data_IF_697761209504
#
_entry.id   IF_697761209504
#
_cell.length_a   1.000
_cell.length_b   1.000
_cell.length_c   1.000
_cell.angle_alpha   90.00
_cell.angle_beta   90.00
_cell.angle_gamma   90.00
#
_symmetry.space_group_name_H-M   'P 1'
#
loop_
_entity.id
_entity.type
_entity.pdbx_description
1 polymer ?
#
# COMPACT_ATOMS: atom_id res chain seq x y z
N UNK A 1 18.66 4.17 27.06
CA UNK A 1 18.56 4.42 26.04
C UNK A 1 18.38 5.71 25.67
N UNK A 2 19.35 6.16 24.46
CA UNK A 2 19.32 7.49 23.82
C UNK A 2 18.07 7.30 23.06
N UNK A 3 17.19 8.59 22.93
CA UNK A 3 15.82 9.02 22.50
C UNK A 3 15.90 8.55 20.82
N UNK A 4 17.05 8.61 20.69
CA UNK A 4 17.56 8.65 18.87
C UNK A 4 17.20 7.09 18.63
N UNK A 5 17.50 5.96 19.65
CA UNK A 5 17.67 4.97 19.22
C UNK A 5 15.99 4.11 19.22
N UNK A 6 15.49 4.37 20.06
CA UNK A 6 14.22 4.48 20.08
C UNK A 6 13.77 5.03 18.65
N UNK A 7 13.65 5.87 18.56
CA UNK A 7 12.90 6.70 16.86
C UNK A 7 12.96 5.76 15.90
N UNK A 8 14.56 5.53 15.95
CA UNK A 8 14.76 4.82 14.40
C UNK A 8 13.89 3.22 14.37
N UNK A 9 14.17 2.35 16.10
CA UNK A 9 13.67 0.99 16.02
C UNK A 9 11.94 1.29 15.76
N UNK A 10 11.15 2.53 16.06
CA UNK A 10 10.02 2.98 15.44
C UNK A 10 10.13 2.95 14.35
N UNK A 11 10.88 3.87 14.02
CA UNK A 11 10.87 3.77 12.43
C UNK A 11 10.67 2.45 11.51
N UNK A 12 11.97 1.80 11.92
CA UNK A 12 11.62 0.68 11.12
C UNK A 12 10.72 -0.32 11.39
N UNK A 13 10.07 -0.25 12.49
CA UNK A 13 8.70 -0.84 12.57
C UNK A 13 7.88 -0.50 11.96
N UNK A 14 7.67 0.80 11.60
CA UNK A 14 6.17 1.43 11.16
C UNK A 14 7.04 1.10 9.73
N UNK A 15 8.28 0.85 8.87
CA UNK A 15 7.99 0.73 7.69
C UNK A 15 7.92 -0.99 7.33
N UNK A 16 8.04 -1.91 8.30
CA UNK A 16 7.93 -2.99 8.51
C UNK A 16 6.37 -3.58 8.49
N UNK A 17 5.78 -2.79 9.07
CA UNK A 17 3.89 -2.51 9.18
C UNK A 17 3.57 -2.39 7.93
N UNK A 18 3.80 -1.48 7.34
CA UNK A 18 3.49 -0.31 6.01
C UNK A 18 3.66 -2.02 4.61
N UNK A 19 5.14 -2.06 5.08
CA UNK A 19 5.25 -3.53 3.57
C UNK A 19 4.52 -4.53 4.11
N UNK A 20 4.08 -4.70 5.69
CA UNK A 20 3.03 -5.72 5.76
C UNK A 20 1.68 -5.66 5.26
N UNK A 21 1.24 -4.48 5.26
CA UNK A 21 -0.10 -4.03 4.83
C UNK A 21 -0.29 -4.56 3.44
N UNK A 22 0.99 -3.72 2.88
CA UNK A 22 0.86 -3.96 1.25
C UNK A 22 0.56 -5.38 0.92
N UNK A 23 1.27 -6.15 1.44
CA UNK A 23 1.82 -7.52 1.13
C UNK A 23 0.12 -8.43 0.65
N UNK A 24 -0.39 -8.05 2.47
CA UNK A 24 -1.40 -8.89 2.43
C UNK A 24 -2.89 -8.25 1.88
N UNK A 25 -2.71 -7.24 1.67
CA UNK A 25 -3.91 -6.21 1.04
C UNK A 25 -3.51 -6.90 -0.74
N UNK A 26 -2.30 -6.90 -1.23
CA UNK A 26 -2.60 -7.22 -2.73
C UNK A 26 -2.62 -8.62 -2.78
N UNK A 27 -1.44 -9.26 -2.13
CA UNK A 27 -1.44 -10.87 -1.95
C UNK A 27 -2.95 -11.46 -2.20
N UNK A 28 -3.95 -10.73 -1.10
CA UNK A 28 -5.32 -11.16 -0.66
C UNK A 28 -6.00 -10.20 -2.21
N UNK A 29 -6.24 -9.58 -2.61
CA UNK A 29 -6.46 -8.97 -3.77
C UNK A 29 -6.07 -10.18 -5.44
N UNK A 30 -4.88 -10.29 -5.30
CA UNK A 30 -4.54 -11.42 -6.13
C UNK A 30 -5.03 -12.52 -5.93
N UNK A 31 -5.00 -13.12 -4.76
CA UNK A 31 -6.06 -14.62 -4.96
C UNK A 31 -7.67 -14.46 -4.85
N UNK A 32 -7.93 -13.44 -4.68
CA UNK A 32 -9.44 -13.28 -4.48
C UNK A 32 -9.84 -13.35 -6.48
N UNK A 33 -8.84 -12.47 -6.96
CA UNK A 33 -8.72 -11.89 -8.54
C UNK A 33 -8.94 -13.36 -9.26
N UNK A 34 -7.71 -14.20 -8.86
CA UNK A 34 -7.39 -15.50 -9.69
C UNK A 34 -8.59 -16.64 -9.60
N UNK A 35 -8.40 -17.16 -7.86
CA UNK A 35 -9.59 -17.93 -7.51
C UNK A 35 -10.89 -17.87 -7.12
N UNK A 36 -11.16 -16.61 -7.68
CA UNK A 36 -12.68 -16.20 -6.53
C UNK A 36 -13.12 -16.07 -5.18
N UNK A 37 -13.80 -15.75 -4.84
CA UNK A 37 -14.10 -16.11 -2.75
C UNK A 37 -14.52 -17.54 -2.54
N UNK A 38 -14.14 -18.02 -1.74
CA UNK A 38 -14.32 -19.04 -1.46
C UNK A 38 -16.08 -19.62 -1.68
N UNK A 39 -16.09 -21.09 -2.25
CA UNK A 39 -17.00 -21.83 -2.00
C UNK A 39 -17.97 -21.88 -1.01
N UNK A 40 -19.19 -21.17 -0.66
CA UNK A 40 -20.63 -21.24 0.05
C UNK A 40 -21.11 -20.22 0.32
N UNK A 41 -20.59 -19.03 1.10
CA UNK A 41 -20.92 -17.31 1.34
C UNK A 41 -20.16 -16.43 0.38
N UNK A 42 -20.62 -15.97 -0.40
CA UNK A 42 -19.93 -15.01 -1.27
C UNK A 42 -19.98 -13.27 -0.18
N UNK A 43 -20.88 -13.65 0.43
CA UNK A 43 -21.35 -12.06 1.77
C UNK A 43 -20.39 -12.59 2.86
N UNK A 44 -19.42 -13.64 2.84
CA UNK A 44 -18.93 -13.22 4.45
C UNK A 44 -17.57 -13.19 3.23
N UNK A 45 -17.74 -13.72 2.48
CA UNK A 45 -15.79 -13.54 1.41
C UNK A 45 -15.71 -11.93 1.25
N UNK A 46 -17.01 -10.97 0.96
CA UNK A 46 -16.90 -9.74 0.73
C UNK A 46 -16.86 -9.05 1.91
N UNK A 47 -17.60 -9.39 3.29
CA UNK A 47 -17.21 -9.00 4.22
C UNK A 47 -15.89 -8.86 4.87
N UNK A 48 -15.23 -10.16 5.12
CA UNK A 48 -14.23 -10.16 5.01
C UNK A 48 -12.83 -9.36 4.53
N UNK A 49 -12.93 -9.50 3.06
CA UNK A 49 -12.35 -8.53 1.93
C UNK A 49 -12.49 -6.94 2.17
N UNK A 50 -13.61 -6.51 2.65
CA UNK A 50 -13.71 -5.25 3.33
C UNK A 50 -12.83 -4.91 4.30
N UNK A 51 -12.79 -5.92 5.58
CA UNK A 51 -12.19 -5.78 6.92
C UNK A 51 -10.73 -5.93 6.41
N UNK A 52 -10.35 -6.39 5.47
CA UNK A 52 -8.70 -6.50 4.85
C UNK A 52 -8.35 -5.47 4.47
N UNK A 53 -9.31 -4.77 3.56
CA UNK A 53 -8.97 -3.54 2.90
C UNK A 53 -9.04 -2.24 3.76
N UNK A 54 -10.23 -2.14 4.60
CA UNK A 54 -10.07 -1.16 5.92
C UNK A 54 -9.21 -1.24 6.85
N UNK A 55 -8.87 -1.87 7.22
CA UNK A 55 -7.60 -2.38 7.78
C UNK A 55 -6.28 -1.80 7.68
N UNK A 56 -6.12 -2.99 6.46
CA UNK A 56 -5.04 -2.60 5.39
C UNK A 56 -4.68 -1.24 4.84
N UNK A 57 -5.93 -0.01 4.76
CA UNK A 57 -5.84 0.88 4.22
C UNK A 57 -5.40 2.43 5.80
N UNK A 58 -5.92 1.44 6.61
CA UNK A 58 -5.94 2.35 7.96
C UNK A 58 -4.24 2.70 8.03
N UNK A 59 -3.72 1.09 8.13
CA UNK A 59 -2.60 1.09 8.87
C UNK A 59 -1.65 1.66 7.59
N UNK A 60 -1.37 1.65 6.31
CA UNK A 60 -1.21 2.02 4.91
C UNK A 60 -0.82 3.88 5.38
N UNK A 61 -1.67 3.99 5.72
CA UNK A 61 -2.85 5.68 5.82
C UNK A 61 -1.62 6.15 6.87
N UNK A 62 -1.47 5.33 8.06
CA UNK A 62 -1.16 6.07 9.14
C UNK A 62 0.52 5.77 9.43
N UNK A 63 1.14 4.75 8.63
CA UNK A 63 2.02 4.75 8.68
C UNK A 63 3.17 4.96 7.37
N UNK A 64 2.27 5.39 6.10
CA UNK A 64 2.45 6.54 5.02
C UNK A 64 2.62 7.64 5.62
N UNK A 65 1.67 8.32 6.02
CA UNK A 65 2.10 9.58 6.86
C UNK A 65 3.27 9.81 7.44
N UNK A 66 3.34 9.24 8.08
CA UNK A 66 4.87 9.34 9.93
C UNK A 66 6.03 8.59 8.73
N UNK A 67 6.02 8.15 7.65
CA UNK A 67 7.12 8.39 6.87
C UNK A 67 7.78 9.22 5.82
N UNK A 68 6.62 9.55 5.50
CA UNK A 68 6.75 10.48 4.65
C UNK A 68 6.87 11.83 5.23
N UNK A 69 6.85 12.05 6.09
CA UNK A 69 7.15 13.01 6.98
C UNK A 69 8.75 13.19 7.84
N UNK A 70 8.82 11.93 8.05
CA UNK A 70 9.59 12.04 8.28
C UNK A 70 11.03 11.78 7.06
N UNK A 71 10.76 10.95 5.90
CA UNK A 71 11.49 11.68 5.15
C UNK A 71 11.52 13.24 4.26
N UNK A 72 10.92 13.86 4.41
CA UNK A 72 10.62 15.07 3.74
C UNK A 72 11.62 15.92 4.44
N UNK A 73 11.06 15.76 6.39
CA UNK A 73 12.20 16.74 7.25
C UNK A 73 13.77 15.94 6.58
N UNK A 74 13.67 15.27 6.16
CA UNK A 74 15.14 15.22 5.82
C UNK A 74 15.77 15.62 4.54
N UNK A 75 15.03 16.54 4.36
CA UNK A 75 15.05 17.32 2.87
C UNK A 75 15.56 16.71 1.78
N UNK A 76 14.38 15.72 1.42
CA UNK A 76 14.01 14.99 0.64
C UNK A 76 14.00 15.98 -1.01
N UNK A 77 14.74 15.86 -2.26
CA UNK A 77 14.36 16.77 -3.20
C UNK A 77 12.78 16.94 -4.06
N UNK A 78 13.19 17.60 -5.04
CA UNK A 78 11.48 18.07 -5.44
C UNK A 78 11.55 16.92 -6.29
N UNK A 79 12.43 15.88 -6.86
CA UNK A 79 12.52 14.33 -7.74
C UNK A 79 11.69 13.85 -7.09
N UNK A 80 12.22 13.11 -5.91
CA UNK A 80 11.65 12.37 -5.00
C UNK A 80 9.75 12.53 -4.10
N UNK A 81 9.85 14.04 -4.26
CA UNK A 81 8.90 14.91 -4.18
C UNK A 81 7.29 13.97 -5.07
N UNK A 82 7.90 14.18 -6.66
CA UNK A 82 6.98 14.00 -7.55
C UNK A 82 6.56 12.47 -7.45
N UNK A 83 7.99 11.84 -7.07
CA UNK A 83 7.47 10.01 -7.81
C UNK A 83 6.79 10.03 -6.11
N UNK A 84 6.70 10.47 -4.98
CA UNK A 84 5.89 10.18 -4.14
C UNK A 84 4.40 10.37 -4.39
N UNK A 85 4.23 11.68 -5.04
CA UNK A 85 2.94 12.08 -5.48
C UNK A 85 2.49 11.20 -6.53
N UNK A 86 3.12 10.52 -7.58
CA UNK A 86 3.09 9.74 -8.23
C UNK A 86 2.44 8.06 -7.17
N UNK A 87 3.25 7.76 -6.53
CA UNK A 87 3.11 6.35 -5.39
C UNK A 87 1.44 6.97 -4.88
N UNK A 88 1.38 8.28 -4.35
CA UNK A 88 0.11 8.31 -3.73
C UNK A 88 -1.36 8.23 -4.48
N UNK A 89 -0.95 8.71 -6.24
CA UNK A 89 -2.22 8.65 -6.56
C UNK A 89 -2.09 7.34 -7.05
N UNK A 90 -1.50 6.10 -7.26
CA UNK A 90 -1.54 4.92 -7.81
C UNK A 90 -2.44 4.50 -6.64
N UNK A 91 -1.73 4.44 -5.23
CA UNK A 91 -2.41 3.89 -4.09
C UNK A 91 -4.14 4.20 -4.20
N UNK A 92 -4.23 5.54 -4.50
CA UNK A 92 -5.74 6.02 -4.41
C UNK A 92 -6.35 5.64 -5.40
N UNK A 93 -5.76 5.51 -6.70
CA UNK A 93 -6.56 4.89 -7.88
C UNK A 93 -6.69 3.26 -7.49
N UNK A 94 -5.95 2.60 -6.70
CA UNK A 94 -5.94 1.24 -6.30
C UNK A 94 -7.54 1.19 -5.62
N UNK A 95 -7.03 1.83 -4.26
CA UNK A 95 -8.46 1.58 -3.13
C UNK A 95 -9.31 1.89 -3.85
N UNK A 96 -10.34 2.94 -4.79
CA UNK A 96 -11.24 3.10 -5.35
C UNK A 96 -11.56 2.13 -6.16
N UNK A 97 -10.87 1.46 -6.78
CA UNK A 97 -11.04 0.28 -7.95
C UNK A 97 -11.31 -1.23 -6.77
N UNK A 98 -10.76 -1.25 -5.88
CA UNK A 98 -10.96 -2.14 -4.94
C UNK A 98 -12.39 -2.27 -3.73
N UNK A 99 -12.71 -0.83 -3.86
CA UNK A 99 -14.43 -0.28 -3.45
C UNK A 99 -15.39 -0.94 -3.85
N UNK A 100 -15.30 -0.53 -5.53
CA UNK A 100 -15.84 -0.70 -6.53
C UNK A 100 -16.01 -2.19 -7.07
N UNK A 101 -14.68 -3.05 -7.18
CA UNK A 101 -14.79 -4.18 -7.05
C UNK A 101 -15.05 -5.10 -5.92
N UNK A 102 -15.21 -4.52 -5.00
CA UNK A 102 -16.31 -5.55 -4.17
C UNK A 102 -17.70 -5.00 -3.98
N UNK A 103 -18.03 -3.69 -4.59
CA UNK A 103 -19.77 -4.06 -5.19
C UNK A 103 -20.35 -4.27 -5.78
N UNK A 104 -19.33 -5.05 -6.37
CA UNK A 104 -19.91 -5.64 -7.89
C UNK A 104 -19.59 -7.11 -7.56
N UNK A 105 -19.38 -7.90 -6.46
CA UNK A 105 -19.15 -9.09 -5.80
C UNK A 105 -17.51 -10.06 -6.29
N UNK A 106 -16.61 -8.78 -6.15
CA UNK A 106 -15.13 -9.91 -6.69
C UNK A 106 -15.47 -10.64 -8.02
N UNK A 107 -16.02 -10.89 -8.93
CA UNK A 107 -15.38 -11.26 -9.98
C UNK A 107 -14.24 -11.49 -10.49
N UNK A 108 -13.82 -13.08 -10.51
CA UNK A 108 -12.55 -13.59 -11.21
C UNK A 108 -11.97 -12.66 -12.48
N UNK A 109 -10.83 -12.61 -12.15
CA UNK A 109 -11.06 -11.74 -13.77
C UNK A 109 -11.43 -10.43 -13.96
N UNK A 110 -11.76 -9.57 -12.90
CA UNK A 110 -12.52 -8.49 -13.06
C UNK A 110 -11.69 -7.49 -13.41
N UNK A 111 -12.20 -6.83 -14.27
CA UNK A 111 -11.57 -5.63 -14.33
C UNK A 111 -11.15 -4.82 -13.40
N UNK A 112 -11.72 -4.20 -12.73
CA UNK A 112 -11.43 -3.59 -11.51
C UNK A 112 -10.93 -4.27 -10.45
N UNK A 113 -10.73 -5.45 -10.23
CA UNK A 113 -9.77 -6.48 -9.82
C UNK A 113 -8.33 -6.34 -10.32
N UNK A 114 -8.39 -6.31 -11.72
CA UNK A 114 -6.96 -5.91 -12.72
C UNK A 114 -6.63 -4.60 -12.35
N UNK A 115 -7.60 -3.68 -12.14
CA UNK A 115 -6.57 -2.35 -12.13
C UNK A 115 -6.33 -2.12 -10.72
N UNK A 116 -6.81 -2.27 -9.34
CA UNK A 116 -6.61 -3.29 -8.35
C UNK A 116 -4.64 -3.60 -8.36
N UNK A 117 -4.84 -4.34 -8.49
CA UNK A 117 -3.49 -4.98 -9.09
C UNK A 117 -2.54 -4.69 -9.73
N UNK A 118 -2.47 -4.12 -10.74
CA UNK A 118 -1.65 -3.04 -11.62
C UNK A 118 -1.42 -1.72 -10.57
N UNK A 119 -2.47 -1.04 -10.33
CA UNK A 119 -1.97 0.17 -9.89
C UNK A 119 -1.30 0.00 -8.26
N UNK A 120 -1.65 -0.99 -7.32
CA UNK A 120 -0.92 -1.94 -6.01
C UNK A 120 0.05 -2.13 -6.74
N UNK A 121 0.42 -2.99 -7.36
CA UNK A 121 1.58 -3.38 -7.90
C UNK A 121 2.60 -2.10 -7.95
N UNK A 122 2.06 -0.92 -9.16
CA UNK A 122 2.93 0.14 -9.06
C UNK A 122 2.80 0.75 -8.26
N UNK A 123 2.13 0.74 -6.99
CA UNK A 123 2.96 1.39 -5.76
C UNK A 123 3.77 1.26 -5.20
N UNK A 124 3.63 -0.30 -5.07
CA UNK A 124 4.79 -0.93 -4.50
C UNK A 124 6.30 -0.65 -5.45
N UNK A 125 6.58 -0.77 -6.85
CA UNK A 125 7.26 -0.84 -7.11
C UNK A 125 8.17 0.78 -6.89
N UNK A 126 6.99 2.07 -7.03
CA UNK A 126 7.35 2.78 -7.16
C UNK A 126 8.18 3.28 -5.33
N UNK A 127 7.48 2.74 -4.51
CA UNK A 127 8.25 2.45 -2.97
C UNK A 127 9.81 2.39 -2.87
N UNK A 128 9.81 1.11 -3.91
CA UNK A 128 11.11 0.51 -4.29
C UNK A 128 12.09 1.42 -4.74
N UNK A 129 11.57 2.27 -5.95
CA UNK A 129 12.19 3.36 -6.22
C UNK A 129 12.28 4.36 -5.42
N UNK A 130 11.75 5.04 -4.94
CA UNK A 130 11.96 6.16 -4.00
C UNK A 130 12.55 5.99 -3.12
N UNK A 131 12.98 4.55 -2.27
CA UNK A 131 13.98 4.31 -1.55
C UNK A 131 15.33 4.18 -1.99
N UNK A 132 15.44 3.87 -3.45
CA UNK A 132 16.59 4.02 -4.24
C UNK A 132 17.09 5.03 -4.09
N UNK A 133 15.99 6.08 -4.85
CA UNK A 133 16.61 7.91 -5.28
C UNK A 133 16.26 8.32 -3.88
N UNK A 134 16.27 8.17 -3.17
CA UNK A 134 16.36 8.60 -1.72
C UNK A 134 18.03 8.18 -1.11
N UNK A 135 17.91 7.09 -1.20
CA UNK A 135 19.78 6.56 -0.62
C UNK A 135 20.83 7.35 -1.47
N UNK A 136 20.30 7.15 -3.31
CA UNK A 136 21.74 7.72 -4.05
C UNK A 136 21.59 9.37 -4.24
N UNK A 137 20.25 9.60 -3.48
CA UNK A 137 19.69 11.84 -3.57
C UNK A 137 20.97 12.28 -2.65
N UNK A 138 21.10 11.43 -1.04
CA UNK A 138 21.61 11.64 -0.47
C UNK A 138 22.92 11.92 -0.38
N UNK A 139 23.86 11.13 -1.08
CA UNK A 139 24.89 11.28 -1.77
C UNK A 139 25.59 12.49 -3.07
N UNK A 140 24.74 12.88 -3.72
CA UNK A 140 25.05 13.56 -4.63
C UNK A 140 24.54 14.64 -3.85
#
# INVERSE_FOLDING_TARGET
>A
MPQGDLAEALLVLLRWLHAAASIVFLGWSAVLWLDGPPRGDASAARQRFKEVTELSLLVLLATGAVLTFERLSQGAGGFYAGILALKVVCAVVAYQFAFRWRRVGLPVGGLDGRIVLIFGGATVLLAAILKGVFESGLTS
#
